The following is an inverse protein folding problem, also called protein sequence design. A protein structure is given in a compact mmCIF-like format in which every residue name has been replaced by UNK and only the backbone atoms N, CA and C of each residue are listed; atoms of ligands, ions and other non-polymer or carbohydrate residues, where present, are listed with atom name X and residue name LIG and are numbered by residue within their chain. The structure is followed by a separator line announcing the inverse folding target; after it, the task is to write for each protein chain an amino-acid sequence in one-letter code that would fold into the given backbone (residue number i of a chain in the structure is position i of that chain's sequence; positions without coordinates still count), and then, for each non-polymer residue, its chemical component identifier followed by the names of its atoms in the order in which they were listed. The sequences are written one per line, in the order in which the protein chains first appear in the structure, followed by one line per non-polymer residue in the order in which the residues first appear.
data_IF_442567944687
#
_entry.id   IF_442567944687
#
_cell.length_a   1.000
_cell.length_b   1.000
_cell.length_c   1.000
_cell.angle_alpha   90.00
_cell.angle_beta   90.00
_cell.angle_gamma   90.00
#
_symmetry.space_group_name_H-M   'P 1'
#
loop_
_entity.id
_entity.type
_entity.pdbx_description
1 polymer ?
#
# COMPACT_ATOMS: atom_id res chain seq x y z
N UNK A 1 19.82 1.80 10.86
CA UNK A 1 19.18 0.48 10.82
C UNK A 1 18.67 0.41 9.47
N UNK A 2 18.98 -0.04 8.70
CA UNK A 2 17.78 -0.31 7.28
C UNK A 2 16.48 -1.11 7.85
N UNK A 3 15.04 -0.83 8.18
CA UNK A 3 13.70 -1.93 8.92
C UNK A 3 14.69 -3.22 7.60
N UNK A 4 14.36 -4.26 7.90
CA UNK A 4 14.42 -5.39 6.95
C UNK A 4 13.28 -5.44 6.26
N UNK A 5 13.11 -5.55 4.77
CA UNK A 5 12.48 -5.46 4.10
C UNK A 5 11.67 -6.45 4.41
N UNK A 6 10.32 -6.29 4.71
CA UNK A 6 9.30 -7.04 5.02
C UNK A 6 8.27 -7.14 3.07
N UNK A 7 8.45 -8.42 2.44
CA UNK A 7 8.38 -8.77 1.18
C UNK A 7 6.22 -9.01 1.32
N UNK A 8 5.88 -7.66 0.66
CA UNK A 8 4.14 -7.92 0.57
C UNK A 8 4.01 -9.31 -0.02
N UNK A 9 2.76 -9.87 0.65
CA UNK A 9 1.88 -11.11 0.24
C UNK A 9 1.04 -10.80 -1.09
N UNK A 10 1.05 -11.82 -1.75
CA UNK A 10 0.27 -11.66 -2.64
C UNK A 10 -0.68 -10.81 -2.85
N UNK A 11 -1.56 -11.45 -1.89
CA UNK A 11 -3.28 -10.98 -1.57
C UNK A 11 -2.78 -9.22 -1.49
N UNK A 12 -2.11 -8.84 -0.47
CA UNK A 12 -1.50 -7.19 -0.69
C UNK A 12 -1.19 -6.47 -1.18
N UNK A 13 -0.35 -7.61 -2.47
CA UNK A 13 0.09 -6.77 -3.96
C UNK A 13 -1.20 -6.57 -5.30
N UNK A 14 -2.56 -7.92 -4.69
CA UNK A 14 -3.70 -7.54 -5.28
C UNK A 14 -4.50 -6.43 -5.22
N UNK A 15 -4.94 -6.54 -3.68
CA UNK A 15 -5.33 -5.30 -3.50
C UNK A 15 -4.79 -4.02 -3.53
N UNK A 16 -3.48 -3.91 -3.61
CA UNK A 16 -2.93 -2.43 -3.99
C UNK A 16 -2.67 -2.04 -5.35
N UNK A 17 -3.29 -3.04 -6.52
CA UNK A 17 -2.97 -3.15 -7.47
C UNK A 17 -4.09 -2.80 -8.17
N UNK A 18 -5.22 -3.37 -7.72
CA UNK A 18 -6.80 -3.19 -7.47
C UNK A 18 -7.44 -1.53 -7.60
N UNK A 19 -6.67 -1.36 -6.17
CA UNK A 19 -6.64 0.18 -5.80
C UNK A 19 -6.11 0.91 -6.58
N UNK A 20 -5.01 0.82 -6.96
CA UNK A 20 -4.34 1.65 -7.86
C UNK A 20 -4.84 1.90 -9.38
N UNK A 21 -5.45 0.77 -9.78
CA UNK A 21 -6.22 0.68 -11.28
C UNK A 21 -7.27 1.56 -11.00
N UNK A 22 -8.05 1.65 -9.96
CA UNK A 22 -8.84 2.76 -9.77
C UNK A 22 -8.82 3.81 -9.27
N UNK A 23 -8.08 4.44 -8.37
CA UNK A 23 -7.42 5.07 -8.04
C UNK A 23 -5.86 5.59 -8.06
N UNK A 24 -5.23 6.75 -9.58
CA UNK A 24 -3.98 6.35 -9.08
C UNK A 24 -3.51 7.48 -8.11
N UNK A 25 -4.28 8.13 -7.11
CA UNK A 25 -3.58 8.84 -6.17
C UNK A 25 -4.18 8.41 -4.42
N UNK A 26 -3.58 8.18 -3.56
CA UNK A 26 -4.29 7.78 -2.67
C UNK A 26 -4.33 8.86 -1.63
N UNK A 27 -5.50 8.77 -1.49
CA UNK A 27 -6.54 10.20 -0.06
C UNK A 27 -5.93 9.55 0.89
N UNK A 28 -6.17 10.45 1.93
CA UNK A 28 -5.97 9.61 3.34
C UNK A 28 -6.68 8.82 4.29
N UNK A 29 -7.77 8.83 3.81
CA UNK A 29 -9.39 7.95 3.95
C UNK A 29 -8.84 6.68 3.24
N UNK A 30 -8.49 6.02 2.43
CA UNK A 30 -7.90 4.83 1.60
C UNK A 30 -6.66 4.61 2.19
N UNK A 31 -5.98 5.19 2.45
CA UNK A 31 -4.52 4.78 3.25
C UNK A 31 -5.24 4.20 4.17
N UNK A 32 -5.68 5.26 5.55
CA UNK A 32 -5.92 3.96 6.98
C UNK A 32 -6.69 2.97 6.57
N UNK A 33 -7.87 2.87 5.99
CA UNK A 33 -8.43 1.49 5.18
C UNK A 33 -7.91 0.76 4.77
N UNK A 34 -6.90 1.06 3.57
CA UNK A 34 -5.80 -0.19 3.18
C UNK A 34 -5.02 -0.59 4.33
N UNK A 35 -4.42 0.17 5.05
CA UNK A 35 -3.27 -0.02 6.20
C UNK A 35 -4.06 -1.13 7.21
N UNK A 36 -5.43 -0.56 7.69
CA UNK A 36 -5.75 -1.56 8.71
C UNK A 36 -5.96 -2.62 8.13
N UNK A 37 -6.82 -2.79 6.73
CA UNK A 37 -6.87 -4.30 5.67
C UNK A 37 -6.27 -5.00 5.91
N UNK A 38 -4.83 -4.54 5.26
CA UNK A 38 -3.79 -5.28 4.78
C UNK A 38 -2.73 -5.36 6.03
N UNK A 39 -3.00 -5.07 7.16
CA UNK A 39 -1.83 -5.09 8.18
C UNK A 39 -0.81 -4.27 7.92
N UNK A 40 -0.16 -3.20 6.88
CA UNK A 40 0.32 -2.65 6.62
C UNK A 40 0.70 -1.29 7.54
N UNK A 41 1.66 -0.71 7.28
CA UNK A 41 1.83 0.96 7.93
C UNK A 41 1.13 1.68 6.75
N UNK A 42 0.70 2.78 7.06
CA UNK A 42 0.63 3.60 5.97
C UNK A 42 1.60 4.64 5.05
N UNK A 43 2.56 4.26 5.79
CA UNK A 43 3.93 4.88 5.05
C UNK A 43 4.09 3.72 4.31
N UNK A 44 4.24 2.67 4.28
CA UNK A 44 4.55 1.33 3.17
C UNK A 44 3.54 1.43 1.94
N UNK A 45 2.12 1.62 2.58
CA UNK A 45 1.27 2.03 1.29
C UNK A 45 1.77 3.53 0.69
N UNK A 46 1.83 4.29 1.34
CA UNK A 46 1.81 5.41 0.23
C UNK A 46 3.30 5.36 -0.33
N UNK A 47 4.57 4.80 0.24
CA UNK A 47 5.54 4.56 -0.70
C UNK A 47 5.47 3.36 -2.23
N UNK A 48 4.95 2.28 -1.41
CA UNK A 48 4.46 1.61 -2.68
C UNK A 48 3.57 2.22 -3.78
N UNK A 49 2.94 2.77 -3.70
CA UNK A 49 1.90 3.93 -4.31
C UNK A 49 3.12 5.27 -5.28
N UNK A 50 3.89 5.67 -4.52
CA UNK A 50 4.56 6.44 -5.08
C UNK A 50 5.53 5.83 -6.09
N UNK A 51 6.25 4.40 -6.01
CA UNK A 51 6.98 3.99 -6.15
C UNK A 51 5.88 3.24 -7.81
N UNK A 52 4.78 2.89 -7.85
CA UNK A 52 3.87 2.71 -8.83
C UNK A 52 3.69 3.59 -9.87
N UNK A 53 4.26 4.99 -9.42
CA UNK A 53 3.22 5.53 -10.39
C UNK A 53 4.35 6.16 -11.30
#
# INVERSE_FOLDING_TARGET
DRKPRQAYSSKQLDMLEAEFRNDKYLSVKKRQDLSLFLSLTETQIKTWFQNRR
#
